data_IF_369533649085
#
_entry.id   IF_369533649085
#
_cell.length_a   1.000
_cell.length_b   1.000
_cell.length_c   1.000
_cell.angle_alpha   90.00
_cell.angle_beta   90.00
_cell.angle_gamma   90.00
#
_symmetry.space_group_name_H-M   'P 1'
#
loop_
_entity.id
_entity.type
_entity.pdbx_description
1 polymer ?
#
# COMPACT_ATOMS: atom_id res chain seq x y z
N UNK A 1 13.00 -11.47 -16.55
CA UNK A 1 11.63 -10.91 -16.05
C UNK A 1 10.73 -10.51 -16.51
N UNK A 2 9.59 -10.56 -16.29
CA UNK A 2 8.03 -9.78 -17.19
C UNK A 2 7.38 -8.96 -16.32
N UNK A 3 7.70 -9.41 -14.97
CA UNK A 3 6.42 -8.71 -14.39
C UNK A 3 7.10 -8.60 -13.11
N UNK A 4 7.18 -7.42 -12.39
CA UNK A 4 7.32 -6.21 -11.70
C UNK A 4 6.51 -5.79 -10.43
N UNK A 5 6.71 -6.20 -9.13
CA UNK A 5 5.47 -5.38 -8.52
C UNK A 5 6.62 -4.77 -7.39
N UNK A 6 6.47 -3.37 -6.76
CA UNK A 6 6.87 -2.69 -6.02
C UNK A 6 6.46 -2.69 -4.42
N UNK A 7 5.01 -3.04 -3.77
CA UNK A 7 4.53 -3.51 -2.75
C UNK A 7 3.91 -4.73 -2.98
N UNK A 8 3.35 -5.60 -2.16
CA UNK A 8 2.52 -6.60 -1.61
C UNK A 8 1.97 -5.89 0.24
N UNK A 9 0.39 -5.70 -0.60
CA UNK A 9 -0.45 -5.16 0.65
C UNK A 9 0.24 -4.03 1.22
N UNK A 10 0.04 -2.92 0.30
CA UNK A 10 0.67 -1.44 0.77
C UNK A 10 0.16 -0.90 2.01
N UNK A 11 -0.60 -1.83 2.62
CA UNK A 11 -2.04 -1.15 3.51
C UNK A 11 -1.22 -1.66 4.90
N UNK A 12 -1.48 -3.00 4.91
CA UNK A 12 -0.84 -3.80 5.87
C UNK A 12 0.28 -3.27 6.86
N UNK A 13 0.99 -2.71 6.75
CA UNK A 13 2.61 -2.75 7.37
C UNK A 13 1.87 -1.84 8.47
N UNK A 14 1.93 -0.68 7.89
CA UNK A 14 1.31 0.58 8.49
C UNK A 14 -0.17 0.51 9.05
N UNK A 15 -0.89 0.31 9.15
CA UNK A 15 -2.15 -0.87 9.53
C UNK A 15 -1.37 -1.28 11.13
N UNK A 16 -1.02 -2.50 10.94
CA UNK A 16 -0.75 -2.90 12.04
C UNK A 16 1.00 -2.39 13.32
N UNK A 17 0.96 -1.43 12.38
CA UNK A 17 1.84 -0.59 13.04
C UNK A 17 1.84 0.76 13.36
N UNK A 18 1.13 1.45 12.86
CA UNK A 18 0.83 3.02 13.75
C UNK A 18 -0.89 2.70 13.71
N UNK A 19 -1.59 2.34 12.98
CA UNK A 19 -3.21 1.97 13.55
C UNK A 19 -3.79 1.26 14.48
N UNK A 20 -3.28 0.45 14.46
CA UNK A 20 -4.02 -0.79 15.67
C UNK A 20 -2.27 -1.04 16.85
N UNK A 21 -1.42 -0.39 16.55
CA UNK A 21 -0.41 -0.66 17.58
C UNK A 21 -0.22 -2.15 17.48
N UNK A 22 0.08 -2.69 16.77
CA UNK A 22 -0.10 -4.82 17.19
C UNK A 22 1.15 -5.08 16.96
N UNK A 23 2.15 -4.52 16.27
CA UNK A 23 3.86 -4.93 15.89
C UNK A 23 4.84 -3.60 16.37
N UNK A 24 5.61 -3.92 16.90
CA UNK A 24 6.94 -2.73 17.01
C UNK A 24 6.64 -1.51 16.13
N UNK A 25 6.61 -0.37 16.34
CA UNK A 25 7.22 0.10 17.74
C UNK A 25 6.05 0.25 19.07
N UNK A 26 4.65 -0.45 18.60
CA UNK A 26 3.78 -0.61 19.59
C UNK A 26 3.28 0.99 19.50
N UNK A 27 3.44 2.54 18.62
CA UNK A 27 3.02 3.38 18.56
C UNK A 27 2.13 3.51 17.80
N UNK A 28 0.98 3.76 18.54
CA UNK A 28 -0.21 4.64 17.87
C UNK A 28 -0.63 5.31 17.45
N UNK A 29 -0.19 6.27 15.95
CA UNK A 29 0.05 7.23 15.07
C UNK A 29 -0.90 7.32 14.04
N UNK A 30 -2.23 7.89 13.91
CA UNK A 30 -2.80 8.10 12.67
C UNK A 30 -1.94 9.17 11.59
N UNK A 31 -1.43 10.22 11.64
CA UNK A 31 -0.80 10.76 11.01
C UNK A 31 0.62 10.70 11.13
N UNK A 32 1.51 9.53 11.33
CA UNK A 32 2.15 8.53 10.41
C UNK A 32 1.76 7.71 10.09
N UNK A 33 0.54 7.03 10.41
CA UNK A 33 -0.19 5.84 9.53
C UNK A 33 -0.89 6.16 7.89
N UNK A 34 -0.93 7.57 8.01
CA UNK A 34 -1.73 8.63 6.50
C UNK A 34 0.07 8.49 5.82
N UNK A 35 0.96 8.90 6.33
CA UNK A 35 1.99 9.74 5.51
C UNK A 35 2.68 8.48 4.95
N UNK A 36 2.72 6.99 5.61
CA UNK A 36 3.17 5.88 5.53
C UNK A 36 2.38 5.56 3.95
N UNK A 37 0.74 5.75 4.13
CA UNK A 37 0.06 5.04 2.92
C UNK A 37 0.48 6.17 1.86
N UNK A 38 0.59 7.71 2.02
CA UNK A 38 1.37 8.49 0.80
C UNK A 38 2.36 8.22 0.21
N UNK A 39 3.21 7.55 1.34
CA UNK A 39 4.76 7.64 0.74
C UNK A 39 4.66 6.16 -0.10
N UNK A 40 3.95 5.17 0.26
CA UNK A 40 4.56 4.22 -0.58
C UNK A 40 3.59 4.35 -2.14
N UNK A 41 2.58 5.18 -1.98
CA UNK A 41 2.06 5.66 -3.43
C UNK A 41 2.74 6.53 -4.75
N UNK A 42 3.34 7.30 -3.57
CA UNK A 42 4.52 8.05 -4.01
C UNK A 42 5.44 7.10 -4.67
N UNK A 43 6.36 6.15 -3.85
CA UNK A 43 7.44 5.25 -4.26
C UNK A 43 6.93 4.49 -5.78
N UNK A 44 5.77 3.96 -5.28
CA UNK A 44 4.93 3.36 -6.59
C UNK A 44 5.23 3.63 -7.96
N UNK A 45 4.90 5.27 -7.81
CA UNK A 45 4.68 6.20 -8.76
C UNK A 45 6.40 6.25 -9.36
N UNK A 46 7.23 6.50 -8.39
CA UNK A 46 8.53 6.76 -8.90
C UNK A 46 8.98 5.80 -9.37
N UNK A 47 9.19 4.46 -9.00
CA UNK A 47 9.22 2.85 -9.62
C UNK A 47 8.88 3.05 -10.86
N UNK A 48 7.49 2.96 -11.26
CA UNK A 48 6.57 3.08 -12.43
C UNK A 48 7.07 4.32 -13.74
N UNK A 49 7.86 5.62 -12.75
CA UNK A 49 8.43 6.04 -13.99
C UNK A 49 9.66 5.58 -14.22
N UNK A 50 10.50 5.53 -12.82
CA UNK A 50 12.10 5.03 -13.76
C UNK A 50 11.55 3.59 -14.32
N UNK A 51 10.90 2.75 -14.54
CA UNK A 51 10.60 1.83 -15.25
C UNK A 51 10.35 1.95 -16.46
N UNK A 52 9.83 3.33 -16.76
CA UNK A 52 9.08 3.27 -18.83
C UNK A 52 10.85 3.98 -18.78
N UNK A 53 10.85 4.98 -17.68
CA UNK A 53 12.16 6.10 -18.55
C UNK A 53 13.77 5.43 -19.16
N UNK A 54 14.15 3.64 -18.70
CA UNK A 54 15.19 3.29 -18.50
C UNK A 54 14.67 2.13 -19.31
N UNK A 55 13.14 2.33 -20.29
CA UNK A 55 12.97 1.16 -21.16
C UNK A 55 12.99 -0.39 -20.93
N UNK A 56 12.69 -0.54 -20.09
CA UNK A 56 12.28 -1.82 -19.31
C UNK A 56 11.55 -2.73 -19.90
N UNK A 57 11.35 -3.87 -20.75
CA UNK A 57 10.54 -4.91 -20.90
C UNK A 57 9.69 -5.50 -19.50
N UNK A 58 8.09 -5.27 -20.23
CA UNK A 58 7.13 -6.28 -19.22
C UNK A 58 6.27 -5.23 -18.28
N UNK A 59 6.05 -5.65 -17.48
CA UNK A 59 4.92 -4.72 -16.60
C UNK A 59 5.50 -4.37 -15.21
N UNK A 60 4.94 -3.83 -14.34
CA UNK A 60 5.10 -3.42 -13.22
C UNK A 60 4.26 -2.65 -12.64
N UNK A 61 3.62 -2.86 -11.68
CA UNK A 61 2.65 -2.29 -10.57
C UNK A 61 2.97 -3.11 -9.24
N UNK A 62 1.68 -2.57 -8.14
CA UNK A 62 1.22 -3.29 -6.93
C UNK A 62 0.41 -4.24 -6.95
N UNK A 63 0.75 -5.43 -5.66
CA UNK A 63 -0.10 -6.21 -5.37
C UNK A 63 -1.53 -5.45 -3.87
N UNK A 64 -2.58 -5.40 -4.62
CA UNK A 64 -3.37 -4.98 -3.14
C UNK A 64 -4.12 -5.94 -2.75
N UNK A 65 -4.29 -5.72 -1.49
CA UNK A 65 -5.39 -7.09 -1.25
C UNK A 65 -6.93 -6.00 -0.65
N UNK A 66 -7.61 -5.56 -1.90
CA UNK A 66 -9.33 -5.67 -1.63
C UNK A 66 -9.85 -6.27 -0.91
N UNK A 67 -10.94 -5.46 0.45
CA UNK A 67 -11.84 -5.87 0.98
C UNK A 67 -12.87 -5.57 0.59
N UNK A 68 -13.80 -6.62 -0.06
CA UNK A 68 -15.30 -5.97 0.19
C UNK A 68 -16.01 -5.57 0.73
N UNK A 69 -16.81 -4.82 1.45
CA UNK A 69 -17.31 -4.54 2.41
C UNK A 69 -19.11 -4.74 1.77
N UNK A 70 -19.61 -5.46 3.11
CA UNK A 70 -21.15 -5.19 2.59
C UNK A 70 -21.47 -4.19 4.22
N UNK A 71 -23.26 -4.03 3.79
CA UNK A 71 -23.70 -3.04 5.05
C UNK A 71 -23.99 -4.29 5.95
N UNK A 72 -24.42 -3.68 7.22
CA UNK A 72 -24.67 -4.65 7.82
C UNK A 72 -25.85 -4.87 8.04
N UNK A 73 -26.83 -4.17 7.54
CA UNK A 73 -28.53 -4.03 7.61
C UNK A 73 -29.17 -3.66 5.86
N UNK A 74 -29.95 -3.31 6.08
CA UNK A 74 -31.24 -3.08 4.79
C UNK A 74 -31.63 -2.00 5.83
N UNK A 75 -31.77 -1.89 7.25
CA UNK A 75 -32.61 -0.85 7.92
C UNK A 75 -32.09 0.59 7.44
N UNK A 76 -32.83 1.99 8.00
CA UNK A 76 -32.99 2.60 7.16
C UNK A 76 -32.16 3.23 8.37
#
# INVERSE_FOLDING_TARGET
MTRWFTFNEPIVVQTRVYLDALRWPYEQNTGTWMQWNHHKVLATAKVVRLFREKGYRGTVGCILNPEVTYPRSKAP
#
